data_IF_600684718060
#
_entry.id   IF_600684718060
#
_cell.length_a   1.000
_cell.length_b   1.000
_cell.length_c   1.000
_cell.angle_alpha   90.00
_cell.angle_beta   90.00
_cell.angle_gamma   90.00
#
_symmetry.space_group_name_H-M   'P 1'
#
loop_
_entity.id
_entity.type
_entity.pdbx_description
1 polymer ?
#
# COMPACT_ATOMS: atom_id res chain seq x y z
N UNK A 1 -54.57 14.27 -31.65
CA UNK A 1 -54.94 14.02 -30.33
C UNK A 1 -53.88 13.45 -29.49
N UNK A 2 -53.65 13.50 -28.42
CA UNK A 2 -52.52 13.34 -27.72
C UNK A 2 -52.79 11.96 -26.62
N UNK A 3 -50.91 11.37 -27.10
CA UNK A 3 -51.11 10.17 -25.80
C UNK A 3 -49.46 10.27 -25.94
N UNK A 4 -49.28 10.30 -24.54
CA UNK A 4 -48.35 10.55 -23.39
C UNK A 4 -47.23 9.69 -23.69
N UNK A 5 -45.75 10.26 -23.86
CA UNK A 5 -44.79 9.74 -23.40
C UNK A 5 -44.54 9.75 -21.97
N UNK A 6 -44.61 8.54 -21.17
CA UNK A 6 -44.21 8.51 -19.56
C UNK A 6 -42.20 7.97 -19.78
N UNK A 7 -41.67 9.35 -19.26
CA UNK A 7 -40.50 9.10 -19.03
C UNK A 7 -39.98 8.62 -17.51
N UNK A 8 -40.17 7.31 -17.16
CA UNK A 8 -39.54 7.40 -15.48
C UNK A 8 -38.18 7.58 -15.63
N UNK A 9 -38.20 9.17 -14.87
CA UNK A 9 -37.03 8.97 -14.73
C UNK A 9 -36.81 8.81 -13.07
N UNK A 10 -35.53 7.53 -13.76
CA UNK A 10 -34.80 6.83 -12.48
C UNK A 10 -33.65 7.81 -12.09
N UNK A 11 -33.70 8.66 -10.67
CA UNK A 11 -32.64 9.18 -10.19
C UNK A 11 -31.60 8.49 -9.48
N UNK A 12 -30.82 8.17 -9.89
CA UNK A 12 -29.30 7.18 -9.32
C UNK A 12 -29.02 8.21 -8.24
N UNK A 13 -29.17 7.85 -6.98
CA UNK A 13 -28.54 8.80 -5.79
C UNK A 13 -26.97 8.07 -5.42
N UNK A 14 -25.94 9.05 -6.54
CA UNK A 14 -24.63 9.24 -6.06
C UNK A 14 -23.93 9.11 -4.76
N UNK A 15 -24.58 7.98 -3.79
CA UNK A 15 -24.49 8.25 -2.04
C UNK A 15 -22.73 8.29 -1.84
N UNK A 16 -21.94 9.72 -1.89
CA UNK A 16 -20.85 9.53 -1.62
C UNK A 16 -20.29 8.81 -0.15
N UNK A 17 -19.38 7.66 -0.28
CA UNK A 17 -18.83 7.31 1.11
C UNK A 17 -17.98 8.12 1.14
N UNK A 18 -17.86 8.03 2.93
CA UNK A 18 -16.76 8.78 3.63
C UNK A 18 -15.71 8.20 3.16
N UNK A 19 -15.01 8.79 2.74
CA UNK A 19 -13.79 8.39 2.68
C UNK A 19 -12.79 7.64 3.21
N UNK A 20 -13.10 7.79 4.51
CA UNK A 20 -12.54 7.07 5.97
C UNK A 20 -13.11 5.49 5.66
N UNK A 21 -14.15 5.44 5.28
CA UNK A 21 -14.77 3.92 5.39
C UNK A 21 -13.96 3.47 4.07
N UNK A 22 -13.65 3.86 2.55
CA UNK A 22 -13.19 3.82 1.35
C UNK A 22 -11.49 3.04 1.66
N UNK A 23 -11.16 3.89 2.89
CA UNK A 23 -9.58 3.57 3.03
C UNK A 23 -9.12 2.48 4.35
N UNK A 24 -10.26 2.41 4.68
CA UNK A 24 -10.27 1.14 5.79
C UNK A 24 -10.20 -0.15 4.89
N UNK A 25 -11.53 -0.14 3.58
CA UNK A 25 -11.94 -1.12 2.82
C UNK A 25 -10.76 -1.55 2.05
N UNK A 26 -9.78 -0.44 1.83
CA UNK A 26 -8.77 -0.50 1.34
C UNK A 26 -7.38 -0.76 1.54
N UNK A 27 -7.02 -0.33 2.87
CA UNK A 27 -5.87 -0.82 3.60
C UNK A 27 -6.27 -2.54 4.16
N UNK A 28 -7.30 -3.01 4.36
CA UNK A 28 -7.76 -4.31 4.89
C UNK A 28 -7.58 -5.33 3.53
N UNK A 29 -7.64 -4.67 2.04
CA UNK A 29 -7.44 -5.49 1.24
C UNK A 29 -5.97 -5.89 0.67
N UNK A 30 -4.93 -4.96 1.81
CA UNK A 30 -3.67 -6.11 1.77
C UNK A 30 -3.19 -6.71 3.19
N UNK A 31 -4.40 -7.49 3.28
CA UNK A 31 -4.27 -8.09 4.93
C UNK A 31 -3.99 -9.57 4.72
N UNK A 32 -2.98 -10.20 4.74
CA UNK A 32 -2.97 -11.43 4.52
C UNK A 32 -1.21 -11.92 4.48
N UNK A 33 -0.97 -13.40 4.14
CA UNK A 33 0.29 -13.38 4.09
C UNK A 33 0.81 -13.64 2.43
N UNK A 34 2.16 -13.55 2.15
CA UNK A 34 2.70 -12.78 0.53
C UNK A 34 4.12 -13.74 0.68
N UNK A 35 3.92 -14.36 -0.43
CA UNK A 35 5.40 -14.98 -0.75
C UNK A 35 5.73 -14.28 -1.68
N UNK A 36 7.21 -13.91 -2.32
CA UNK A 36 7.45 -13.55 -3.79
C UNK A 36 8.50 -13.77 -3.82
N UNK A 37 9.02 -14.05 -5.34
CA UNK A 37 10.28 -14.53 -5.43
C UNK A 37 10.84 -13.39 -6.25
N UNK A 38 12.18 -12.82 -6.69
CA UNK A 38 12.74 -11.81 -7.84
C UNK A 38 14.23 -11.15 -7.52
N UNK A 39 14.48 -10.55 -7.80
CA UNK A 39 16.25 -10.39 -7.80
C UNK A 39 16.21 -8.80 -7.73
N UNK A 40 17.47 -8.52 -6.67
CA UNK A 40 16.89 -7.09 -6.23
C UNK A 40 18.91 -6.79 -6.79
N UNK A 41 19.11 -5.11 -6.40
CA UNK A 41 20.79 -4.80 -6.40
C UNK A 41 21.14 -4.11 -4.90
N UNK A 42 21.89 -4.49 -4.50
CA UNK A 42 22.27 -3.48 -3.10
C UNK A 42 22.26 -2.09 -3.68
N UNK A 43 22.96 -1.69 -4.33
CA UNK A 43 23.64 -0.65 -4.91
C UNK A 43 23.57 -0.79 -6.19
N UNK A 44 24.38 -0.13 -6.74
CA UNK A 44 23.82 0.98 -8.13
C UNK A 44 24.85 -0.14 -9.35
N UNK A 45 25.86 -0.69 -8.41
CA UNK A 45 27.26 -1.47 -9.26
C UNK A 45 27.42 -2.93 -9.17
N UNK A 46 26.31 -3.26 -8.24
CA UNK A 46 26.01 -4.69 -7.67
C UNK A 46 25.44 -5.64 -8.47
N UNK A 47 26.07 -6.77 -8.20
CA UNK A 47 25.49 -8.00 -9.32
C UNK A 47 24.17 -8.17 -8.74
N UNK A 48 23.38 -8.59 -9.41
CA UNK A 48 21.62 -9.44 -9.06
C UNK A 48 21.16 -10.50 -8.24
N UNK A 49 21.05 -10.24 -7.00
CA UNK A 49 20.81 -11.34 -5.98
C UNK A 49 18.99 -11.94 -6.42
N UNK A 50 19.33 -13.35 -6.85
CA UNK A 50 17.78 -14.00 -6.55
C UNK A 50 17.64 -14.18 -4.65
N UNK A 51 16.45 -13.44 -4.47
CA UNK A 51 15.41 -13.30 -3.36
C UNK A 51 14.41 -14.04 -3.59
N UNK A 52 13.94 -14.86 -2.18
CA UNK A 52 12.42 -15.46 -2.02
C UNK A 52 12.21 -14.35 -0.72
N UNK A 53 11.06 -13.42 -0.85
CA UNK A 53 10.21 -13.06 0.39
C UNK A 53 9.24 -13.59 0.92
N UNK A 54 9.10 -13.40 2.04
CA UNK A 54 7.69 -13.93 2.82
C UNK A 54 7.64 -12.87 3.64
N UNK A 55 6.02 -12.24 3.43
CA UNK A 55 5.29 -11.36 4.01
C UNK A 55 4.51 -11.70 4.93
N UNK A 56 3.95 -11.36 6.08
CA UNK A 56 2.66 -11.07 6.73
C UNK A 56 1.94 -9.70 7.03
N UNK A 57 0.79 -9.43 6.65
CA UNK A 57 -0.06 -8.15 6.96
C UNK A 57 -0.89 -8.00 7.48
N UNK A 58 -1.25 -7.00 8.33
CA UNK A 58 -2.55 -7.03 9.00
C UNK A 58 -3.01 -5.27 9.24
N UNK A 59 -4.36 -5.17 9.06
CA UNK A 59 -4.96 -3.55 8.62
C UNK A 59 -6.12 -3.52 9.39
N UNK A 60 -6.41 -2.15 9.58
CA UNK A 60 -7.26 -2.00 10.72
C UNK A 60 -7.98 -0.98 10.21
N UNK A 61 -8.98 0.08 10.24
CA UNK A 61 -9.29 0.79 9.17
C UNK A 61 -8.35 2.46 8.80
N UNK A 62 -7.76 2.09 9.51
CA UNK A 62 -6.57 3.42 9.52
C UNK A 62 -5.17 3.25 9.74
N UNK A 63 -5.17 1.80 10.02
CA UNK A 63 -3.22 1.59 9.47
C UNK A 63 -3.14 -0.13 8.94
N UNK A 64 -2.24 -0.26 8.81
CA UNK A 64 -1.40 -1.44 7.92
C UNK A 64 -0.09 -1.35 8.14
N UNK A 65 0.10 -3.07 9.13
CA UNK A 65 1.01 -2.95 9.38
C UNK A 65 1.91 -4.37 8.62
N UNK A 66 2.88 -4.02 7.64
CA UNK A 66 3.42 -5.28 6.75
C UNK A 66 4.73 -5.68 7.30
N UNK A 67 5.20 -6.81 7.48
CA UNK A 67 6.38 -7.51 7.81
C UNK A 67 6.53 -8.48 7.36
N UNK A 68 7.95 -8.50 6.89
CA UNK A 68 8.51 -10.10 6.51
C UNK A 68 10.18 -9.79 6.52
N UNK A 69 10.36 -10.64 5.62
CA UNK A 69 11.85 -11.32 5.41
C UNK A 69 12.79 -11.42 3.65
N UNK A 70 13.16 -11.10 3.23
CA UNK A 70 13.63 -10.91 2.06
C UNK A 70 14.88 -11.75 2.30
N UNK A 71 15.19 -13.24 1.87
CA UNK A 71 16.65 -14.36 1.64
C UNK A 71 17.38 -14.52 0.70
N UNK A 72 18.44 -14.15 0.54
CA UNK A 72 18.91 -14.35 -1.14
C UNK A 72 20.15 -15.26 -0.58
N UNK A 73 20.31 -15.90 -1.03
CA UNK A 73 21.73 -17.04 -1.28
C UNK A 73 21.15 -17.48 0.92
N UNK A 74 22.06 -18.66 0.97
CA UNK A 74 21.63 -19.07 2.17
C UNK A 74 21.87 -18.03 2.87
N UNK A 75 22.59 -17.18 3.16
CA UNK A 75 23.50 -16.38 4.85
C UNK A 75 22.71 -14.94 4.64
N UNK A 76 21.99 -14.34 3.09
CA UNK A 76 21.66 -12.62 3.09
C UNK A 76 20.29 -12.66 3.76
N UNK A 77 20.04 -12.65 5.16
CA UNK A 77 18.79 -12.21 5.67
C UNK A 77 18.31 -10.89 5.86
N UNK A 78 17.39 -10.27 4.89
CA UNK A 78 17.21 -8.74 5.40
C UNK A 78 15.44 -9.02 5.90
N UNK A 79 15.32 -8.04 6.73
CA UNK A 79 13.92 -7.59 7.05
C UNK A 79 13.56 -6.36 6.25
N UNK A 80 12.20 -6.64 6.05
CA UNK A 80 11.35 -5.39 5.15
C UNK A 80 10.37 -5.43 5.50
N UNK A 81 9.81 -3.97 5.79
CA UNK A 81 8.45 -3.76 6.55
C UNK A 81 7.81 -2.37 6.21
N UNK A 82 6.21 -2.57 6.38
CA UNK A 82 5.94 -0.50 5.92
C UNK A 82 4.83 -0.62 6.88
N UNK A 83 4.97 0.23 7.71
CA UNK A 83 3.93 0.85 8.79
C UNK A 83 3.08 1.69 8.53
N UNK A 84 1.92 1.83 7.80
CA UNK A 84 1.46 2.36 7.01
C UNK A 84 -0.07 3.14 8.21
N UNK A 85 0.05 4.75 8.02
CA UNK A 85 -1.15 5.73 8.99
C UNK A 85 -1.85 6.28 7.99
N UNK A 86 -2.80 6.16 8.41
CA UNK A 86 -4.17 7.07 7.07
C UNK A 86 -5.09 8.38 8.38
N UNK A 87 -5.30 9.29 8.12
CA UNK A 87 -5.88 10.36 8.51
C UNK A 87 -7.56 10.63 8.37
N UNK A 88 -7.54 9.66 6.84
CA UNK A 88 -8.63 9.92 5.82
C UNK A 88 -8.02 10.75 4.67
N UNK A 89 -6.79 12.01 4.45
CA UNK A 89 -5.99 12.65 3.56
C UNK A 89 -5.09 12.41 3.63
N UNK A 90 -4.48 12.27 4.32
CA UNK A 90 -3.23 11.62 4.02
C UNK A 90 -2.48 10.43 4.55
N UNK A 91 -1.33 9.93 4.05
CA UNK A 91 -0.90 8.64 4.55
C UNK A 91 0.48 8.94 4.89
N UNK A 92 0.90 8.29 6.14
CA UNK A 92 2.36 8.21 6.70
C UNK A 92 2.92 6.85 6.96
N UNK A 93 3.94 6.31 6.35
CA UNK A 93 4.55 5.10 6.38
C UNK A 93 6.12 5.40 6.68
N UNK A 94 6.32 4.14 7.79
CA UNK A 94 7.24 3.86 8.25
C UNK A 94 7.81 3.00 7.47
N UNK A 95 9.06 2.99 6.24
CA UNK A 95 9.96 1.98 5.64
C UNK A 95 11.08 1.22 6.45
N UNK A 96 10.66 -0.10 6.76
CA UNK A 96 12.35 -0.43 7.26
C UNK A 96 12.80 -1.24 6.02
N UNK A 97 13.74 -1.27 5.78
CA UNK A 97 14.94 -2.32 4.51
C UNK A 97 15.57 -1.52 3.69
N UNK A 98 15.89 0.38 4.04
CA UNK A 98 17.06 0.46 3.96
C UNK A 98 18.26 0.28 4.62
N UNK A 99 19.50 0.69 3.68
CA UNK A 99 20.50 0.33 4.57
C UNK A 99 21.35 1.53 5.54
N UNK A 100 20.58 2.58 5.66
CA UNK A 100 20.11 3.53 6.20
C UNK A 100 19.53 3.30 7.20
N UNK A 101 18.61 2.73 7.44
CA UNK A 101 17.46 2.30 8.53
C UNK A 101 16.67 2.92 8.39
N UNK A 102 15.22 2.28 9.15
CA UNK A 102 13.76 2.89 8.85
C UNK A 102 13.48 4.38 8.04
N UNK A 103 13.26 4.45 6.80
CA UNK A 103 12.99 6.01 6.43
C UNK A 103 11.41 6.28 6.75
N UNK A 104 10.91 7.67 7.10
CA UNK A 104 9.74 8.06 6.66
C UNK A 104 8.88 8.97 5.72
N UNK A 105 8.25 8.36 5.54
CA UNK A 105 7.41 8.56 3.80
C UNK A 105 5.82 9.23 4.10
N UNK A 106 5.45 10.14 3.22
CA UNK A 106 4.22 10.33 3.66
C UNK A 106 3.88 10.96 1.80
N UNK A 107 2.43 10.65 1.87
CA UNK A 107 1.61 11.07 0.60
C UNK A 107 0.34 10.86 0.34
N UNK A 108 -0.34 9.83 -0.75
CA UNK A 108 -1.84 10.37 -0.39
C UNK A 108 -1.93 8.75 -1.17
N UNK A 109 -3.38 8.43 -1.66
CA UNK A 109 -3.82 7.14 -1.99
C UNK A 109 -4.04 7.49 -3.32
N UNK A 110 -3.94 7.28 -4.92
CA UNK A 110 -4.39 7.30 -5.94
C UNK A 110 -4.68 6.03 -6.25
N UNK A 111 -6.55 5.94 -6.31
CA UNK A 111 -6.99 4.58 -7.14
C UNK A 111 -7.18 3.31 -6.34
N UNK A 112 -6.29 2.29 -6.90
CA UNK A 112 -5.23 1.43 -5.94
C UNK A 112 -4.36 1.60 -5.17
N UNK A 113 -3.58 2.68 -5.35
CA UNK A 113 -1.79 2.54 -5.08
C UNK A 113 -2.00 4.12 -3.83
N UNK A 114 -0.57 3.28 -2.99
CA UNK A 114 -0.11 4.45 -2.62
C UNK A 114 0.62 5.48 -3.13
N UNK A 115 0.61 6.48 -2.63
CA UNK A 115 2.12 7.37 -3.42
C UNK A 115 2.61 8.03 -2.11
N UNK A 116 3.86 7.61 -2.27
CA UNK A 116 4.37 8.40 -0.71
C UNK A 116 5.67 8.67 -1.06
N UNK A 117 6.68 9.51 -0.69
CA UNK A 117 7.49 10.06 -1.01
C UNK A 117 8.16 9.70 0.63
N UNK A 118 9.54 10.40 0.19
CA UNK A 118 10.88 10.28 1.38
C UNK A 118 10.77 11.81 2.14
N UNK A 119 10.38 11.77 3.41
CA UNK A 119 10.00 12.75 4.40
C UNK A 119 11.50 13.38 4.61
N UNK A 120 12.05 14.55 4.52
CA UNK A 120 13.26 14.71 4.27
C UNK A 120 14.09 14.92 3.52
N UNK A 121 13.83 14.51 2.50
CA UNK A 121 14.38 14.75 0.92
C UNK A 121 14.48 15.78 0.09
N UNK A 122 14.57 17.28 0.77
CA UNK A 122 14.73 18.64 -0.02
C UNK A 122 15.94 18.63 -0.62
#
# INVERSE_FOLDING_TARGET
MTKSIEWLAAAVLCIAAPAQAADGAFLKSFTGSWAGKGTVKVDADSRPIKINCKFASDATDSSLALNGKCTGYVVFSRAIGADVKTNGKTYTCKYTGSSTGPAGLSGSRSGNALVLGIIGQR
#
